data_IF_098189018269
#
_entry.id   IF_098189018269
#
_cell.length_a   1.000
_cell.length_b   1.000
_cell.length_c   1.000
_cell.angle_alpha   90.00
_cell.angle_beta   90.00
_cell.angle_gamma   90.00
#
_symmetry.space_group_name_H-M   'P 1'
#
loop_
_entity.id
_entity.type
_entity.pdbx_description
1 polymer ?
#
# COMPACT_ATOMS: atom_id res chain seq x y z
N UNK A 1 -9.78 -21.49 4.86
CA UNK A 1 -10.79 -20.62 5.43
C UNK A 1 -11.52 -19.47 4.46
N UNK A 2 -12.60 -19.52 4.41
CA UNK A 2 -13.43 -19.01 3.09
C UNK A 2 -12.75 -17.62 3.05
N UNK A 3 -12.50 -16.85 3.88
CA UNK A 3 -12.06 -15.58 4.08
C UNK A 3 -10.97 -15.23 2.78
N UNK A 4 -9.69 -16.58 3.11
CA UNK A 4 -8.46 -16.38 2.16
C UNK A 4 -8.67 -16.16 0.90
N UNK A 5 -7.80 -15.37 0.42
CA UNK A 5 -7.69 -14.84 -1.50
C UNK A 5 -8.04 -15.40 -2.10
N UNK A 6 -6.90 -16.84 -2.15
CA UNK A 6 -7.72 -18.15 -3.47
C UNK A 6 -8.86 -18.68 -3.29
N UNK A 7 -9.54 -18.93 -2.34
CA UNK A 7 -10.46 -19.52 -1.88
C UNK A 7 -11.87 -18.74 -2.21
N UNK A 8 -11.57 -17.12 -1.86
CA UNK A 8 -12.86 -16.34 -1.77
C UNK A 8 -12.54 -16.18 -3.48
N UNK A 9 -11.49 -16.06 -4.17
CA UNK A 9 -11.78 -15.58 -5.96
C UNK A 9 -12.84 -17.17 -6.27
N UNK A 10 -12.21 -18.07 -5.45
CA UNK A 10 -12.75 -19.30 -6.60
C UNK A 10 -14.40 -19.59 -6.21
N UNK A 11 -14.62 -18.81 -5.22
CA UNK A 11 -16.00 -18.64 -4.82
C UNK A 11 -16.72 -17.67 -5.57
N UNK A 12 -16.28 -16.47 -6.20
CA UNK A 12 -16.39 -15.73 -6.63
C UNK A 12 -16.60 -16.34 -7.90
N UNK A 13 -15.93 -16.89 -8.38
CA UNK A 13 -16.01 -17.44 -10.05
C UNK A 13 -16.95 -18.46 -10.40
N UNK A 14 -17.30 -19.15 -8.83
CA UNK A 14 -18.39 -20.34 -8.86
C UNK A 14 -19.62 -19.61 -8.79
N UNK A 15 -19.75 -18.50 -8.23
CA UNK A 15 -20.88 -18.00 -8.23
C UNK A 15 -21.39 -16.79 -9.34
N UNK A 16 -20.59 -16.24 -9.92
CA UNK A 16 -20.64 -15.94 -11.55
C UNK A 16 -21.05 -17.53 -12.66
N UNK A 17 -20.29 -18.12 -12.55
CA UNK A 17 -20.71 -19.10 -13.27
C UNK A 17 -22.72 -19.81 -12.98
N UNK A 18 -22.68 -19.92 -11.56
CA UNK A 18 -24.38 -20.21 -11.38
C UNK A 18 -25.33 -19.08 -12.15
N UNK A 19 -24.99 -17.66 -11.59
CA UNK A 19 -25.38 -16.83 -12.29
C UNK A 19 -25.83 -16.92 -14.25
N UNK A 20 -24.30 -17.03 -14.50
CA UNK A 20 -24.91 -17.01 -15.60
C UNK A 20 -25.16 -18.09 -16.69
N UNK A 21 -25.83 -19.69 -15.51
CA UNK A 21 -26.31 -20.58 -15.67
C UNK A 21 -27.85 -19.86 -15.62
N UNK A 22 -28.49 -19.23 -14.59
CA UNK A 22 -29.87 -18.87 -14.29
C UNK A 22 -30.15 -17.70 -15.25
N UNK A 23 -28.98 -17.37 -15.96
CA UNK A 23 -29.20 -16.08 -17.07
C UNK A 23 -30.03 -15.01 -15.78
N UNK A 24 -29.38 -14.84 -15.04
CA UNK A 24 -29.15 -13.10 -13.89
C UNK A 24 -28.40 -12.69 -14.61
N UNK A 25 -28.63 -11.57 -15.56
CA UNK A 25 -27.74 -10.26 -15.72
C UNK A 25 -27.73 -9.56 -14.75
N UNK A 26 -28.64 -8.89 -13.92
CA UNK A 26 -28.33 -8.27 -13.16
C UNK A 26 -27.67 -8.26 -11.77
N UNK A 27 -27.85 -9.82 -11.41
CA UNK A 27 -26.18 -10.57 -10.28
C UNK A 27 -24.89 -10.61 -11.17
N UNK A 28 -24.85 -10.65 -12.38
CA UNK A 28 -23.57 -10.51 -13.22
C UNK A 28 -22.87 -9.44 -13.04
N UNK A 29 -24.01 -8.17 -13.66
CA UNK A 29 -23.73 -7.08 -13.63
C UNK A 29 -23.01 -6.05 -12.19
N UNK A 30 -23.74 -6.21 -11.35
CA UNK A 30 -23.35 -6.38 -9.81
C UNK A 30 -22.14 -6.98 -9.54
N UNK A 31 -21.87 -7.96 -9.65
CA UNK A 31 -20.74 -8.68 -9.48
C UNK A 31 -19.06 -7.97 -10.22
N UNK A 32 -19.77 -7.89 -11.62
CA UNK A 32 -18.59 -7.43 -12.93
C UNK A 32 -18.05 -6.25 -12.33
N UNK A 33 -19.46 -5.33 -11.56
CA UNK A 33 -19.01 -3.66 -11.63
C UNK A 33 -18.68 -3.38 -9.82
N UNK A 34 -18.60 -4.35 -8.81
CA UNK A 34 -18.37 -3.81 -7.57
C UNK A 34 -16.66 -4.45 -7.24
N UNK A 35 -16.08 -3.41 -6.17
CA UNK A 35 -15.22 -4.36 -5.36
C UNK A 35 -16.05 -5.36 -4.37
N UNK A 36 -15.35 -6.28 -4.27
CA UNK A 36 -16.08 -7.65 -3.24
C UNK A 36 -15.11 -7.83 -2.35
N UNK A 37 -15.40 -7.49 -1.28
CA UNK A 37 -14.34 -8.47 -0.09
C UNK A 37 -15.29 -9.09 0.52
N UNK A 38 -14.55 -9.91 1.88
CA UNK A 38 -15.40 -10.66 3.14
C UNK A 38 -14.11 -10.47 3.88
N UNK A 39 -15.39 -10.66 5.14
CA UNK A 39 -14.47 -10.21 6.79
C UNK A 39 -14.68 -11.76 7.44
N UNK A 40 -14.65 -12.11 8.30
CA UNK A 40 -15.28 -12.61 10.17
C UNK A 40 -16.06 -11.86 10.59
N UNK A 41 -17.08 -11.38 11.16
CA UNK A 41 -17.58 -10.82 11.38
C UNK A 41 -18.49 -11.23 12.88
N UNK A 42 -18.51 -12.78 13.07
CA UNK A 42 -19.26 -13.48 14.31
C UNK A 42 -18.58 -14.35 14.16
N UNK A 43 -18.33 -15.08 15.62
CA UNK A 43 -17.86 -16.55 16.18
C UNK A 43 -19.06 -17.32 17.34
N UNK A 44 -19.59 -18.26 16.95
CA UNK A 44 -20.34 -18.59 17.75
C UNK A 44 -19.12 -19.93 18.50
N UNK A 45 -19.28 -20.19 19.67
CA UNK A 45 -18.47 -21.12 20.51
C UNK A 45 -19.02 -22.38 20.86
N UNK A 46 -20.05 -22.72 20.17
CA UNK A 46 -21.19 -23.74 20.82
C UNK A 46 -21.00 -25.18 19.56
N UNK A 47 -20.95 -25.78 19.89
CA UNK A 47 -20.91 -27.25 18.87
C UNK A 47 -19.68 -27.25 17.81
N UNK A 48 -17.77 -26.94 18.19
CA UNK A 48 -17.06 -27.13 17.53
C UNK A 48 -16.69 -25.53 16.57
N UNK A 49 -17.68 -24.83 16.90
CA UNK A 49 -17.14 -23.60 16.63
C UNK A 49 -17.83 -23.16 15.45
N UNK A 50 -18.71 -22.07 15.03
CA UNK A 50 -19.60 -21.82 14.18
C UNK A 50 -18.40 -20.25 13.33
N UNK A 51 -17.49 -19.94 12.20
CA UNK A 51 -17.32 -18.54 11.89
C UNK A 51 -18.45 -17.97 10.83
N UNK A 52 -18.38 -16.75 10.96
CA UNK A 52 -19.37 -16.24 10.84
C UNK A 52 -18.96 -15.31 9.90
N UNK A 53 -19.00 -14.78 8.13
CA UNK A 53 -18.45 -13.92 7.37
C UNK A 53 -19.40 -12.99 7.04
N UNK A 54 -19.35 -11.95 6.57
CA UNK A 54 -20.11 -10.74 6.24
C UNK A 54 -19.13 -10.45 4.45
N UNK A 55 -20.23 -10.62 3.21
CA UNK A 55 -19.34 -10.06 1.82
C UNK A 55 -19.92 -8.95 1.40
N UNK A 56 -18.99 -7.96 1.28
CA UNK A 56 -19.36 -6.42 1.32
C UNK A 56 -18.87 -6.18 -0.59
N UNK A 57 -19.62 -6.10 -1.32
CA UNK A 57 -20.49 -5.34 -2.24
C UNK A 57 -19.99 -3.69 -2.13
N UNK A 58 -18.68 -3.17 -2.92
CA UNK A 58 -18.78 -1.76 -3.02
C UNK A 58 -18.81 -1.51 -4.46
N UNK A 59 -19.59 -0.69 -4.52
CA UNK A 59 -20.23 -0.16 -5.85
C UNK A 59 -20.24 1.57 -5.95
N UNK A 60 -19.80 1.64 -7.18
CA UNK A 60 -19.85 3.32 -7.57
C UNK A 60 -21.57 3.89 -7.32
N UNK A 61 -21.33 5.59 -6.76
CA UNK A 61 -21.98 6.36 -6.16
C UNK A 61 -23.45 6.15 -7.03
N UNK A 62 -23.07 6.37 -8.04
CA UNK A 62 -24.36 6.55 -9.31
C UNK A 62 -24.88 4.99 -9.08
N UNK A 63 -24.45 4.31 -9.07
CA UNK A 63 -24.90 2.46 -9.54
C UNK A 63 -25.66 2.23 -7.53
N UNK A 64 -25.36 2.65 -6.77
CA UNK A 64 -25.67 2.82 -5.38
C UNK A 64 -26.77 2.89 -5.38
N UNK A 65 -26.85 4.35 -5.96
CA UNK A 65 -28.23 4.87 -5.75
C UNK A 65 -29.71 4.43 -6.80
N UNK A 66 -29.28 3.53 -8.09
CA UNK A 66 -30.50 2.38 -7.98
C UNK A 66 -30.49 1.81 -6.99
N UNK A 67 -29.82 0.88 -6.65
CA UNK A 67 -30.22 -0.29 -6.15
C UNK A 67 -30.81 0.32 -4.27
N UNK A 68 -30.28 1.48 -4.24
CA UNK A 68 -30.77 1.84 -2.58
C UNK A 68 -32.31 2.02 -1.93
N UNK A 69 -33.28 1.74 -3.34
CA UNK A 69 -34.52 1.39 -3.29
C UNK A 69 -34.98 0.37 -2.57
N UNK A 70 -34.68 -0.52 -2.81
CA UNK A 70 -34.04 -2.52 -2.42
C UNK A 70 -32.97 -2.97 -2.32
N UNK A 71 -32.66 -2.50 -0.93
CA UNK A 71 -31.20 -3.14 -0.63
C UNK A 71 -31.11 -4.11 -0.02
N UNK A 72 -32.35 -4.12 0.83
CA UNK A 72 -32.43 -5.98 1.12
C UNK A 72 -32.74 -6.90 0.74
N UNK A 73 -33.47 -6.73 -0.82
CA UNK A 73 -33.60 -7.52 -2.15
C UNK A 73 -32.18 -8.03 -2.28
N UNK A 74 -31.54 -7.11 -2.54
CA UNK A 74 -30.42 -7.23 -3.35
C UNK A 74 -29.69 -7.73 -2.51
N UNK A 75 -29.41 -7.62 -1.61
CA UNK A 75 -28.78 -7.95 -0.62
C UNK A 75 -29.20 -9.89 0.12
N UNK A 76 -30.36 -9.76 0.00
CA UNK A 76 -30.43 -11.33 0.18
C UNK A 76 -30.58 -11.98 -1.39
N UNK A 77 -30.75 -11.46 -2.41
CA UNK A 77 -30.19 -12.55 -3.54
C UNK A 77 -28.96 -12.94 -3.86
N UNK A 78 -27.89 -11.90 -3.22
CA UNK A 78 -26.54 -11.72 -3.27
C UNK A 78 -26.19 -13.31 -2.37
N UNK A 79 -27.06 -13.06 -0.86
CA UNK A 79 -26.37 -13.95 0.13
C UNK A 79 -27.03 -15.56 -0.43
N UNK A 80 -28.13 -15.46 -1.15
CA UNK A 80 -28.28 -16.73 -1.24
C UNK A 80 -27.37 -17.55 -2.87
N UNK A 81 -27.14 -16.56 -3.66
CA UNK A 81 -25.92 -16.67 -4.48
C UNK A 81 -24.95 -17.52 -3.98
N UNK A 82 -24.14 -16.99 -2.51
CA UNK A 82 -23.17 -16.82 -2.22
C UNK A 82 -23.34 -17.91 -1.09
N UNK A 83 -24.08 -18.57 -0.61
CA UNK A 83 -24.41 -19.73 0.07
C UNK A 83 -24.50 -21.01 -0.88
N UNK A 84 -24.69 -21.10 -1.88
CA UNK A 84 -24.83 -22.13 -2.63
C UNK A 84 -23.28 -22.76 -2.96
N UNK A 85 -21.81 -22.02 -3.09
CA UNK A 85 -20.47 -23.39 -3.13
C UNK A 85 -20.34 -23.42 -1.81
N UNK A 86 -20.74 -22.86 -0.48
CA UNK A 86 -20.25 -23.49 0.98
C UNK A 86 -20.98 -24.03 1.69
N UNK A 87 -22.22 -24.73 1.28
CA UNK A 87 -22.94 -25.70 2.02
C UNK A 87 -22.39 -26.92 2.38
N UNK A 88 -21.01 -26.92 1.58
CA UNK A 88 -20.47 -28.19 2.52
C UNK A 88 -19.41 -27.94 3.90
N UNK A 89 -19.44 -26.90 3.54
CA UNK A 89 -18.60 -26.23 5.08
C UNK A 89 -19.62 -26.24 6.29
N UNK A 90 -18.52 -27.19 7.11
CA UNK A 90 -19.65 -27.13 8.32
C UNK A 90 -19.48 -25.97 9.21
N UNK A 91 -18.34 -25.78 9.79
CA UNK A 91 -18.28 -24.32 10.74
C UNK A 91 -17.79 -23.02 9.87
N UNK A 92 -17.97 -22.84 8.90
CA UNK A 92 -17.93 -21.57 8.30
C UNK A 92 -19.28 -21.33 7.21
N UNK A 93 -19.57 -19.79 8.03
CA UNK A 93 -20.95 -19.59 7.36
C UNK A 93 -20.98 -18.18 6.78
N UNK A 94 -21.26 -18.08 5.01
CA UNK A 94 -21.61 -16.57 4.54
C UNK A 94 -22.66 -16.45 4.97
N UNK A 95 -23.00 -15.18 6.15
CA UNK A 95 -24.68 -14.74 7.27
C UNK A 95 -24.78 -13.71 6.98
N UNK A 96 -23.96 -13.09 6.15
CA UNK A 96 -24.50 -11.40 5.28
C UNK A 96 -24.09 -11.00 4.27
N UNK A 97 -24.43 -10.23 3.24
CA UNK A 97 -23.85 -9.45 2.21
C UNK A 97 -24.45 -7.96 2.62
N UNK A 98 -23.25 -7.34 2.36
CA UNK A 98 -23.50 -5.97 2.78
C UNK A 98 -23.49 -5.02 1.44
N UNK A 99 -24.38 -4.20 0.54
CA UNK A 99 -23.96 -3.35 0.05
C UNK A 99 -23.59 -2.00 0.38
N UNK A 100 -22.40 -1.40 0.08
CA UNK A 100 -22.13 -0.27 0.40
C UNK A 100 -21.42 0.92 -1.02
N UNK A 101 -21.56 2.36 -1.04
CA UNK A 101 -21.29 2.93 -1.57
C UNK A 101 -19.84 3.24 -1.62
N UNK A 102 -19.02 3.15 -2.55
CA UNK A 102 -18.06 3.19 -2.98
C UNK A 102 -17.43 4.45 -2.18
N UNK A 103 -17.15 4.69 -1.19
CA UNK A 103 -16.28 5.83 -0.82
C UNK A 103 -15.09 5.81 -0.91
N UNK A 104 -13.99 6.71 -0.86
CA UNK A 104 -13.02 6.74 -0.93
C UNK A 104 -12.04 6.28 0.85
N UNK A 105 -12.90 5.80 1.31
CA UNK A 105 -12.78 5.00 2.36
C UNK A 105 -12.58 3.52 2.92
N UNK A 106 -13.49 3.14 1.78
CA UNK A 106 -13.87 1.89 1.63
C UNK A 106 -12.81 0.63 0.92
N UNK A 107 -11.94 1.11 0.55
CA UNK A 107 -10.88 0.46 -0.20
C UNK A 107 -10.23 -0.47 0.66
N UNK A 108 -10.81 -1.86 1.53
CA UNK A 108 -10.43 -2.65 2.85
C UNK A 108 -10.40 -3.78 1.42
N UNK A 109 -9.41 -3.79 0.24
CA UNK A 109 -8.72 -5.23 0.11
C UNK A 109 -7.23 -4.21 0.92
N UNK A 110 -6.83 -5.17 1.52
CA UNK A 110 -5.48 -5.24 2.37
C UNK A 110 -4.48 -4.76 0.79
N UNK A 111 -3.45 -3.65 1.11
CA UNK A 111 -2.64 -3.18 -0.13
C UNK A 111 -1.98 -4.75 -0.67
N UNK A 112 -2.51 -4.53 -1.78
CA UNK A 112 -1.68 -6.36 -2.72
C UNK A 112 -0.92 -5.60 -3.81
N UNK A 113 0.36 -5.73 -3.44
CA UNK A 113 1.14 -5.17 -4.92
C UNK A 113 1.41 -5.99 -5.87
N UNK A 114 0.49 -6.90 -5.71
CA UNK A 114 0.41 -8.09 -7.20
C UNK A 114 -0.87 -7.78 -8.06
N UNK A 115 -1.81 -7.28 -7.07
CA UNK A 115 -2.97 -7.32 -8.23
C UNK A 115 -2.95 -6.51 -9.39
N UNK A 116 -3.75 -6.68 -10.30
CA UNK A 116 -3.91 -5.80 -11.45
C UNK A 116 -4.55 -4.57 -11.06
N UNK A 117 -3.95 -3.56 -11.92
CA UNK A 117 -4.25 -1.90 -11.26
C UNK A 117 -5.27 -1.63 -12.63
N UNK A 118 -6.57 -0.71 -11.92
CA UNK A 118 -7.79 -0.26 -12.51
C UNK A 118 -7.11 0.96 -13.84
N UNK A 119 -7.83 1.32 -14.63
CA UNK A 119 -7.44 2.32 -15.62
C UNK A 119 -7.17 3.28 -15.06
N UNK A 120 -7.88 4.22 -13.91
CA UNK A 120 -7.41 5.32 -13.17
C UNK A 120 -6.55 5.12 -11.98
N UNK A 121 -6.02 3.83 -11.53
CA UNK A 121 -4.52 3.69 -10.86
C UNK A 121 -3.33 3.67 -12.00
N UNK A 122 -3.55 2.85 -13.13
CA UNK A 122 -2.66 2.70 -14.28
C UNK A 122 -2.15 4.59 -14.75
N UNK A 123 -3.20 5.45 -14.94
CA UNK A 123 -2.76 7.21 -14.94
C UNK A 123 -2.12 8.12 -13.87
N UNK A 124 -2.70 7.48 -12.30
CA UNK A 124 -1.90 7.50 -11.06
C UNK A 124 -0.63 7.49 -11.13
N UNK A 125 -0.17 6.26 -11.42
CA UNK A 125 0.78 5.22 -11.60
C UNK A 125 1.89 6.36 -13.17
N UNK A 126 1.26 6.43 -13.90
CA UNK A 126 1.96 7.16 -14.73
C UNK A 126 2.11 8.99 -14.47
N UNK A 127 1.48 9.57 -14.01
CA UNK A 127 1.58 10.75 -13.65
C UNK A 127 2.83 11.08 -12.43
N UNK A 128 3.01 9.60 -11.53
CA UNK A 128 3.80 10.02 -10.16
C UNK A 128 4.82 9.55 -11.05
N UNK A 129 5.29 8.80 -12.02
CA UNK A 129 6.37 8.06 -12.96
C UNK A 129 6.67 9.50 -13.28
N UNK A 130 6.50 10.11 -13.96
CA UNK A 130 6.81 11.37 -14.69
C UNK A 130 6.90 12.45 -13.39
N UNK A 131 6.56 12.36 -12.57
CA UNK A 131 6.76 13.22 -11.55
C UNK A 131 8.33 13.16 -10.93
N UNK A 132 8.62 11.71 -10.95
CA UNK A 132 9.86 11.18 -9.89
C UNK A 132 10.89 11.45 -11.41
N UNK A 133 10.75 11.35 -12.38
CA UNK A 133 11.77 11.98 -12.97
C UNK A 133 12.24 13.50 -12.90
N UNK A 134 11.72 14.00 -12.14
CA UNK A 134 11.89 15.47 -12.59
C UNK A 134 12.62 16.06 -11.14
N UNK A 135 11.79 15.44 -10.10
CA UNK A 135 12.31 15.46 -8.63
C UNK A 135 13.32 15.37 -7.84
N UNK A 136 14.48 16.41 -7.35
CA UNK A 136 15.18 16.15 -6.81
C UNK A 136 15.33 15.39 -5.17
N UNK A 137 16.55 15.11 -4.96
CA UNK A 137 16.65 13.90 -3.40
C UNK A 137 15.71 14.08 -2.79
N UNK A 138 15.96 15.97 -2.22
CA UNK A 138 15.51 16.28 -1.14
C UNK A 138 13.53 16.44 -1.64
N UNK A 139 13.46 16.45 -2.90
CA UNK A 139 12.27 16.74 -2.99
C UNK A 139 10.97 15.32 -2.69
N UNK A 140 12.37 14.23 -3.61
CA UNK A 140 11.98 12.84 -3.27
C UNK A 140 11.70 12.57 -2.03
N UNK A 141 12.34 12.95 -0.92
CA UNK A 141 12.34 12.16 0.28
C UNK A 141 11.14 13.22 1.17
N UNK A 142 10.78 14.71 1.19
CA UNK A 142 10.10 15.28 1.90
C UNK A 142 8.70 15.19 1.11
N UNK A 143 8.48 15.05 -0.43
CA UNK A 143 7.14 15.26 -1.56
C UNK A 143 6.62 13.48 -1.40
N UNK A 144 7.41 12.66 -1.04
CA UNK A 144 7.01 11.06 -1.39
C UNK A 144 7.03 10.46 -0.63
N UNK A 145 8.44 10.12 0.32
CA UNK A 145 8.67 9.17 1.61
C UNK A 145 8.36 9.57 2.45
N UNK A 146 8.06 10.80 2.83
CA UNK A 146 7.42 11.36 3.83
C UNK A 146 5.84 10.72 3.99
N UNK A 147 5.29 11.61 3.00
CA UNK A 147 4.10 11.35 3.08
C UNK A 147 3.39 9.39 2.97
N UNK A 148 4.54 9.20 2.19
CA UNK A 148 4.03 7.74 2.47
C UNK A 148 4.40 6.85 3.60
N UNK A 149 5.33 7.22 4.22
CA UNK A 149 5.84 6.23 5.59
C UNK A 149 4.43 6.65 6.42
N UNK A 150 4.12 8.26 6.77
CA UNK A 150 3.47 8.52 7.12
C UNK A 150 2.09 7.93 7.12
N UNK A 151 1.92 7.61 5.99
CA UNK A 151 0.19 6.97 5.87
C UNK A 151 0.49 5.47 6.17
N UNK A 152 1.80 4.79 5.68
CA UNK A 152 1.91 3.43 6.36
C UNK A 152 2.08 3.25 7.93
N UNK A 153 1.93 4.26 8.54
CA UNK A 153 1.94 4.64 10.16
C UNK A 153 3.14 4.76 11.11
N UNK A 154 4.09 5.03 9.81
CA UNK A 154 5.47 5.49 10.88
C UNK A 154 5.71 6.63 10.94
N UNK A 155 5.37 6.52 12.24
CA UNK A 155 5.51 8.20 13.42
C UNK A 155 7.45 8.66 13.25
N UNK A 156 6.99 10.00 13.64
CA UNK A 156 8.40 10.75 13.82
C UNK A 156 9.34 10.58 12.60
N UNK A 157 8.65 10.79 11.77
CA UNK A 157 9.40 10.56 10.31
C UNK A 157 10.22 12.54 10.13
N UNK A 158 11.23 12.31 10.96
CA UNK A 158 11.57 13.73 10.95
C UNK A 158 13.27 13.65 10.19
N UNK A 159 13.67 14.88 9.22
CA UNK A 159 14.97 15.09 8.70
C UNK A 159 15.49 15.51 10.39
N UNK A 160 17.15 15.02 10.37
CA UNK A 160 17.81 15.63 11.60
C UNK A 160 18.75 16.51 11.08
N UNK A 161 18.30 17.78 11.37
CA UNK A 161 18.86 19.04 10.71
C UNK A 161 18.80 20.26 11.88
N UNK A 162 19.75 20.66 12.62
CA UNK A 162 19.68 22.65 13.39
C UNK A 162 18.67 23.34 12.67
N UNK A 163 18.13 24.08 13.16
CA UNK A 163 17.50 25.16 13.08
C UNK A 163 17.66 26.06 11.69
N UNK A 164 19.47 25.87 11.33
CA UNK A 164 20.00 26.44 10.13
C UNK A 164 20.74 25.38 9.06
N UNK A 165 20.26 25.60 8.08
CA UNK A 165 20.82 25.30 7.21
C UNK A 165 20.10 24.38 6.17
N UNK A 166 19.28 24.82 4.87
CA UNK A 166 19.59 24.51 3.25
C UNK A 166 20.86 23.99 3.35
N UNK A 167 21.51 22.48 2.78
CA UNK A 167 22.12 21.89 2.54
C UNK A 167 23.08 20.74 3.35
N UNK A 168 21.98 19.49 4.03
CA UNK A 168 22.98 18.17 4.17
C UNK A 168 21.45 17.03 3.96
N UNK A 169 21.99 16.72 2.54
CA UNK A 169 20.92 15.93 2.21
C UNK A 169 21.26 14.88 1.92
N UNK A 170 21.02 13.65 2.47
CA UNK A 170 21.41 12.46 2.68
C UNK A 170 22.00 12.09 4.15
N UNK A 171 22.19 12.99 5.35
CA UNK A 171 22.23 12.29 6.42
C UNK A 171 20.46 12.62 7.52
N UNK A 172 20.26 11.14 7.84
CA UNK A 172 19.53 11.03 8.95
C UNK A 172 18.36 11.75 8.53
N UNK A 173 17.26 10.86 8.06
CA UNK A 173 16.07 10.78 7.76
C UNK A 173 15.88 9.58 8.78
N UNK A 174 15.33 9.46 10.38
CA UNK A 174 14.79 8.65 10.77
C UNK A 174 13.71 8.20 11.63
N UNK A 175 12.89 7.67 11.61
CA UNK A 175 11.27 7.23 12.12
C UNK A 175 11.55 5.55 13.06
N UNK A 176 10.00 6.30 13.54
CA UNK A 176 9.24 4.51 14.09
C UNK A 176 8.49 4.47 14.07
N UNK A 177 8.50 2.97 14.27
CA UNK A 177 6.94 2.27 14.11
C UNK A 177 7.01 1.54 15.38
N UNK A 178 5.41 1.75 16.03
CA UNK A 178 4.71 1.02 17.02
C UNK A 178 4.34 -0.15 16.67
N UNK A 179 4.92 -1.12 17.28
CA UNK A 179 3.91 -2.84 17.03
C UNK A 179 2.61 -2.94 18.01
N UNK A 180 1.94 -3.46 17.52
CA UNK A 180 0.47 -3.88 18.32
C UNK A 180 0.91 -3.91 19.89
N UNK A 181 2.20 -5.06 19.78
CA UNK A 181 2.51 -4.67 21.50
C UNK A 181 3.20 -3.60 22.38
N UNK A 182 3.09 -2.84 21.21
CA UNK A 182 3.43 -1.15 22.16
C UNK A 182 4.82 -0.80 22.23
N UNK A 183 5.87 -2.19 21.73
CA UNK A 183 7.15 -1.92 21.10
C UNK A 183 7.29 -1.35 20.00
N UNK A 184 8.80 -0.10 20.04
CA UNK A 184 9.17 0.85 19.50
C UNK A 184 10.14 -0.28 18.36
N UNK A 185 10.54 -0.16 16.68
CA UNK A 185 11.09 -0.24 15.94
C UNK A 185 11.95 0.70 15.47
N UNK A 186 12.96 1.43 15.33
CA UNK A 186 13.54 2.41 15.09
C UNK A 186 14.12 2.36 13.90
N UNK A 187 13.59 2.59 12.36
CA UNK A 187 14.01 2.51 10.87
C UNK A 187 15.27 4.23 11.05
N UNK A 188 16.70 3.81 9.97
CA UNK A 188 17.49 4.79 9.48
C UNK A 188 16.73 5.03 7.69
N UNK A 189 16.67 5.81 7.07
CA UNK A 189 16.49 6.05 5.43
C UNK A 189 17.88 6.65 5.22
N UNK A 190 18.20 5.65 4.10
CA UNK A 190 19.13 6.12 3.01
C UNK A 190 18.43 6.35 2.23
N UNK A 191 18.15 7.74 1.36
CA UNK A 191 17.49 7.92 0.02
C UNK A 191 18.95 8.18 -1.29
N UNK A 192 18.54 7.68 -2.24
CA UNK A 192 18.94 8.06 -3.55
C UNK A 192 18.45 8.28 -4.96
N UNK A 193 18.60 10.01 -5.09
CA UNK A 193 17.53 9.71 -6.62
C UNK A 193 17.79 8.62 -7.80
N UNK A 194 18.68 8.56 -7.75
CA UNK A 194 19.27 7.32 -9.08
C UNK A 194 19.66 5.97 -9.05
N UNK A 195 19.94 5.12 -9.94
CA UNK A 195 20.18 3.84 -10.39
C UNK A 195 20.97 3.46 -8.99
N UNK A 196 21.16 2.64 -8.70
CA UNK A 196 22.23 1.94 -7.78
C UNK A 196 23.06 0.83 -8.38
N UNK A 197 23.87 0.82 -8.91
CA UNK A 197 24.49 -0.34 -8.95
C UNK A 197 26.28 -0.28 -8.92
N UNK A 198 26.57 -1.78 -9.05
CA UNK A 198 27.56 -2.27 -8.38
C UNK A 198 28.91 -2.14 -9.11
N UNK A 199 28.68 -0.69 -10.14
CA UNK A 199 30.03 -0.54 -10.93
C UNK A 199 30.82 0.15 -10.15
N UNK A 200 32.06 0.06 -10.62
CA UNK A 200 33.16 0.96 -9.80
C UNK A 200 33.49 2.43 -10.35
N UNK A 201 32.62 2.53 -11.70
CA UNK A 201 33.13 4.00 -12.32
C UNK A 201 31.49 4.13 -12.45
N UNK A 202 31.15 5.76 -11.62
CA UNK A 202 30.11 6.26 -12.06
C UNK A 202 29.87 6.73 -13.85
N UNK A 203 28.98 5.61 -14.27
CA UNK A 203 28.73 7.01 -15.58
C UNK A 203 27.69 7.88 -14.86
N UNK A 204 27.67 8.89 -15.78
CA UNK A 204 26.93 10.34 -15.39
C UNK A 204 25.45 9.89 -15.14
N UNK A 205 25.42 9.74 -13.29
CA UNK A 205 23.80 9.45 -12.82
C UNK A 205 23.28 8.44 -11.95
N UNK A 206 24.83 7.23 -12.19
CA UNK A 206 24.56 6.48 -11.44
C UNK A 206 25.52 6.57 -10.10
N UNK A 207 24.83 5.90 -9.01
CA UNK A 207 25.40 6.06 -7.03
C UNK A 207 26.03 5.01 -7.21
N UNK A 208 26.99 5.05 -6.29
CA UNK A 208 28.45 4.23 -5.79
C UNK A 208 27.74 3.75 -4.83
N UNK A 209 27.59 1.67 -4.89
CA UNK A 209 27.39 1.32 -3.78
C UNK A 209 28.25 1.63 -2.62
N UNK A 210 29.46 1.89 -3.12
CA UNK A 210 30.55 1.89 -1.33
C UNK A 210 30.09 2.93 -0.84
N UNK A 211 29.50 4.18 -1.71
CA UNK A 211 29.18 5.41 -0.44
C UNK A 211 28.00 4.97 0.09
N UNK A 212 26.44 4.48 -0.64
CA UNK A 212 25.23 3.94 -0.35
C UNK A 212 25.86 3.21 1.12
N UNK A 213 27.00 1.87 1.29
CA UNK A 213 27.27 1.44 2.26
C UNK A 213 28.05 1.91 3.49
N UNK A 214 28.94 2.79 3.14
CA UNK A 214 29.69 3.82 4.42
C UNK A 214 28.41 4.60 4.95
N UNK A 215 27.15 5.38 4.20
CA UNK A 215 26.24 5.55 4.84
C UNK A 215 25.41 4.76 5.50
N UNK A 216 24.82 4.28 5.04
CA UNK A 216 24.05 3.22 5.84
C UNK A 216 24.85 2.39 7.10
N UNK A 217 26.07 2.35 7.00
CA UNK A 217 26.99 1.92 8.25
C UNK A 217 26.74 3.21 9.24
N UNK A 218 26.75 4.36 8.69
CA UNK A 218 26.91 5.69 9.72
C UNK A 218 25.85 5.77 10.33
N UNK A 219 24.59 5.68 9.60
CA UNK A 219 22.71 5.42 9.89
C UNK A 219 23.04 4.48 11.12
N UNK A 220 23.32 3.37 10.81
CA UNK A 220 23.74 2.02 11.79
C UNK A 220 24.40 2.46 13.19
N UNK A 221 25.15 3.06 13.11
CA UNK A 221 26.33 3.74 14.28
C UNK A 221 25.62 5.08 15.13
N UNK A 222 24.67 5.69 14.71
CA UNK A 222 24.38 6.74 14.93
C UNK A 222 23.01 6.70 16.29
N UNK A 223 23.24 7.07 17.49
CA UNK A 223 22.55 7.04 18.24
C UNK A 223 21.64 8.48 18.51
N UNK A 224 20.54 8.12 18.39
CA UNK A 224 19.16 9.35 17.87
C UNK A 224 18.54 9.36 19.40
N UNK A 225 18.22 10.80 19.38
CA UNK A 225 17.06 10.85 20.65
C UNK A 225 15.84 11.08 20.43
N UNK A 226 15.38 9.82 21.55
CA UNK A 226 13.94 9.93 21.32
C UNK A 226 13.16 10.49 22.53
N UNK A 227 12.71 11.56 22.28
CA UNK A 227 11.90 12.47 23.56
C UNK A 227 10.55 11.76 23.96
N UNK A 228 9.59 10.95 23.23
CA UNK A 228 8.48 10.20 23.73
C UNK A 228 9.26 9.43 25.09
N UNK A 229 10.18 8.79 25.05
CA UNK A 229 10.69 8.05 25.85
C UNK A 229 11.92 8.53 26.61
N UNK A 230 12.36 9.58 26.35
CA UNK A 230 13.65 10.55 27.19
C UNK A 230 14.79 9.95 26.81
N UNK A 231 15.22 9.25 25.69
CA UNK A 231 16.68 8.16 25.86
C UNK A 231 17.27 8.21 24.28
N UNK A 232 18.54 8.36 24.07
CA UNK A 232 18.97 7.96 23.21
C UNK A 232 19.00 6.21 22.68
N UNK A 233 18.56 5.96 21.27
CA UNK A 233 18.73 4.72 20.96
C UNK A 233 18.94 4.30 19.93
N UNK A 234 19.12 3.40 19.60
CA UNK A 234 19.99 2.50 17.83
C UNK A 234 19.39 2.67 16.84
N UNK A 235 19.17 3.10 15.71
CA UNK A 235 18.39 2.49 14.75
C UNK A 235 18.76 1.05 14.51
N UNK A 236 17.73 -0.48 14.84
CA UNK A 236 18.16 -1.47 14.65
C UNK A 236 17.59 -2.22 12.58
N UNK A 237 17.08 -1.35 12.06
CA UNK A 237 16.91 -1.16 10.70
C UNK A 237 17.00 -0.29 9.70
N UNK A 238 17.79 -0.19 8.77
CA UNK A 238 18.07 0.83 7.13
C UNK A 238 17.25 0.30 6.57
N UNK A 239 16.32 1.23 5.80
CA UNK A 239 15.60 1.56 4.38
C UNK A 239 16.81 2.06 3.30
N UNK A 240 17.25 1.35 2.47
CA UNK A 240 17.85 2.04 1.17
C UNK A 240 16.68 2.55 -0.06
N UNK A 241 16.39 3.68 -0.42
CA UNK A 241 15.66 3.90 -1.29
C UNK A 241 16.45 4.27 -2.79
N UNK A 242 16.00 3.94 -3.70
CA UNK A 242 15.92 4.47 -4.79
C UNK A 242 15.00 5.06 -5.61
N UNK A 243 15.20 6.27 -6.57
CA UNK A 243 14.27 6.73 -6.97
C UNK A 243 14.34 6.25 -8.50
N UNK A 244 15.53 5.53 -8.81
CA UNK A 244 15.68 4.48 -9.83
C UNK A 244 15.81 2.72 -9.34
N UNK A 245 16.25 1.82 -10.33
CA UNK A 245 16.60 0.75 -9.95
C UNK A 245 17.63 0.52 -9.29
N UNK A 246 17.77 -0.40 -8.30
CA UNK A 246 18.63 -1.28 -7.37
C UNK A 246 18.96 -2.58 -7.62
N UNK A 247 19.97 -2.30 -8.47
CA UNK A 247 19.88 -3.57 -9.15
C UNK A 247 20.15 -5.49 -8.17
N UNK A 248 20.11 -6.01 -8.64
CA UNK A 248 20.38 -7.39 -8.12
C UNK A 248 21.63 -7.68 -7.44
N UNK A 249 23.14 -7.16 -8.52
CA UNK A 249 24.09 -7.29 -7.72
C UNK A 249 24.31 -6.37 -6.78
N UNK A 250 24.11 -5.25 -6.56
CA UNK A 250 23.78 -3.95 -5.49
C UNK A 250 23.37 -4.76 -4.20
N UNK A 251 21.72 -5.04 -4.78
CA UNK A 251 21.19 -5.74 -3.08
C UNK A 251 22.46 -6.80 -2.81
N UNK A 252 22.17 -7.95 -3.58
CA UNK A 252 23.20 -8.93 -3.29
C UNK A 252 24.95 -8.50 -2.10
N UNK A 253 25.56 -7.50 -2.94
CA UNK A 253 26.34 -6.82 -2.41
C UNK A 253 26.49 -6.23 -1.03
N UNK A 254 25.87 -5.53 -1.20
CA UNK A 254 25.21 -4.07 -0.04
C UNK A 254 24.76 -4.98 1.23
N UNK A 255 23.87 -6.13 1.17
CA UNK A 255 23.25 -7.02 1.78
C UNK A 255 24.46 -8.26 2.12
N UNK A 256 25.24 -8.75 1.76
CA UNK A 256 26.09 -9.82 2.04
C UNK A 256 27.20 -8.57 3.20
N UNK A 257 27.93 -7.32 2.50
CA UNK A 257 28.55 -6.73 3.39
C UNK A 257 28.06 -6.25 4.96
N UNK A 258 26.92 -6.08 4.88
CA UNK A 258 26.05 -4.79 6.28
C UNK A 258 25.92 -6.43 7.18
N UNK A 259 24.91 -7.37 6.38
CA UNK A 259 25.08 -8.84 7.10
C UNK A 259 25.98 -9.20 7.98
N UNK A 260 27.59 -9.11 7.15
CA UNK A 260 28.38 -9.92 7.83
C UNK A 260 29.29 -8.89 9.28
N UNK A 261 28.82 -7.81 8.90
CA UNK A 261 29.39 -6.76 10.18
C UNK A 261 27.92 -6.76 11.53
N UNK A 262 26.89 -6.52 11.30
CA UNK A 262 25.77 -6.45 12.71
C UNK A 262 24.46 -6.86 11.75
N UNK A 263 23.87 -7.93 12.87
CA UNK A 263 22.44 -8.63 12.80
C UNK A 263 21.47 -7.17 12.72
N UNK A 264 21.11 -7.02 11.57
CA UNK A 264 19.83 -5.90 11.42
C UNK A 264 19.89 -5.98 9.88
N UNK A 265 18.21 -5.17 10.42
CA UNK A 265 17.47 -5.36 8.70
C UNK A 265 17.28 -4.48 8.10
N UNK A 266 18.11 -5.14 6.44
CA UNK A 266 18.19 -4.21 5.34
C UNK A 266 17.12 -4.34 4.42
N UNK A 267 16.00 -3.12 4.00
CA UNK A 267 15.01 -3.20 3.45
C UNK A 267 15.63 -2.24 2.30
N UNK A 268 14.76 -2.90 1.23
CA UNK A 268 15.21 -1.96 -0.24
C UNK A 268 14.27 -1.71 -0.79
N UNK A 269 13.90 -0.22 -1.08
CA UNK A 269 13.14 0.06 -1.72
C UNK A 269 13.29 0.71 -3.20
N UNK A 270 13.16 0.45 -4.06
CA UNK A 270 13.46 0.66 -5.58
C UNK A 270 11.74 1.52 -6.15
N UNK A 271 12.38 2.12 -7.18
CA UNK A 271 11.04 3.06 -7.82
C UNK A 271 9.92 2.09 -7.66
N UNK A 272 9.71 1.30 -8.85
CA UNK A 272 8.53 0.43 -8.50
C UNK A 272 8.08 -0.14 -7.69
N UNK A 273 8.76 0.09 -6.31
CA UNK A 273 8.29 -0.39 -4.67
C UNK A 273 7.50 0.84 -4.17
N UNK A 274 8.06 2.15 -4.39
CA UNK A 274 7.63 3.35 -3.98
C UNK A 274 6.61 3.62 -4.85
N UNK A 275 6.53 3.71 -6.11
CA UNK A 275 4.77 3.88 -7.07
C UNK A 275 3.70 2.05 -6.75
N UNK A 276 4.04 1.16 -6.53
CA UNK A 276 3.05 0.73 -6.05
C UNK A 276 2.82 0.83 -4.91
N UNK A 277 3.27 1.06 -3.77
CA UNK A 277 3.14 1.37 -2.28
C UNK A 277 2.22 2.66 -2.16
N UNK A 278 2.46 3.51 -2.96
CA UNK A 278 1.30 5.03 -3.26
C UNK A 278 0.03 4.33 -4.11
N UNK A 279 0.35 3.84 -5.03
CA UNK A 279 -1.35 3.48 -5.61
C UNK A 279 -1.99 1.98 -4.66
N UNK A 280 -1.66 0.84 -4.35
CA UNK A 280 -2.37 0.29 -3.78
C UNK A 280 -2.98 0.59 -2.31
N UNK A 281 -2.07 2.05 -1.57
CA UNK A 281 -2.58 2.32 -0.66
C UNK A 281 -3.12 3.14 -0.69
N UNK A 282 -3.68 3.88 -1.99
CA UNK A 282 -4.70 5.30 -2.61
C UNK A 282 -3.94 6.23 -2.14
N UNK A 283 -3.04 6.38 -1.56
CA UNK A 283 -2.12 7.75 -1.51
C UNK A 283 -2.07 8.62 -2.23
N UNK A 284 -2.68 9.89 -1.58
CA UNK A 284 -2.36 11.23 -2.60
C UNK A 284 -1.63 11.67 -3.08
N UNK A 285 -1.52 11.55 -4.69
CA UNK A 285 -0.21 12.03 -5.02
C UNK A 285 -0.10 13.69 -5.24
N UNK A 286 1.32 13.95 -4.72
CA UNK A 286 1.68 15.50 -4.79
C UNK A 286 1.18 16.57 -6.11
N UNK A 287 0.59 17.38 -5.33
CA UNK A 287 -0.22 18.39 -6.14
C UNK A 287 0.84 18.58 -7.25
N UNK A 288 2.29 18.71 -7.47
CA UNK A 288 3.06 18.99 -8.33
C UNK A 288 2.60 17.19 -9.42
N UNK A 289 2.68 16.52 -9.04
CA UNK A 289 2.58 15.41 -10.01
C UNK A 289 0.86 14.90 -10.92
N UNK A 290 -0.10 16.09 -10.28
CA UNK A 290 -0.91 16.11 -10.90
C UNK A 290 -1.31 16.96 -11.99
N UNK A 291 -2.23 16.86 -13.17
CA UNK A 291 -1.82 17.91 -14.52
C UNK A 291 -2.82 19.00 -14.14
N UNK A 292 -2.46 20.10 -14.46
CA UNK A 292 -3.09 21.69 -14.66
C UNK A 292 -3.98 21.44 -14.50
N UNK A 293 -5.06 22.04 -13.57
CA UNK A 293 -6.26 22.04 -13.83
C UNK A 293 -7.18 22.70 -14.34
N UNK A 294 -7.66 22.06 -15.43
CA UNK A 294 -8.90 22.63 -16.52
C UNK A 294 -9.05 24.29 -16.36
N UNK A 295 -8.88 25.21 -17.52
CA UNK A 295 -9.48 26.68 -16.52
C UNK A 295 -11.12 26.68 -16.53
N UNK A 296 -11.81 26.74 -15.69
CA UNK A 296 -13.11 26.76 -15.11
C UNK A 296 -14.00 28.00 -16.33
N UNK A 297 -14.63 27.00 -17.23
CA UNK A 297 -15.57 27.29 -18.58
C UNK A 297 -16.35 28.18 -17.69
N UNK A 298 -16.29 28.90 -17.66
CA UNK A 298 -17.61 29.86 -16.46
C UNK A 298 -18.44 30.20 -17.92
N UNK A 299 -18.85 29.40 -19.13
CA UNK A 299 -20.27 29.46 -19.90
C UNK A 299 -21.34 28.33 -18.68
N UNK A 300 -21.81 28.87 -17.88
CA UNK A 300 -23.37 28.36 -17.63
C UNK A 300 -24.34 28.96 -18.21
N UNK A 301 -25.30 28.81 -19.26
CA UNK A 301 -25.70 29.43 -19.65
C UNK A 301 -27.10 29.74 -18.92
N UNK A 302 -27.48 30.63 -18.84
CA UNK A 302 -28.78 31.59 -18.39
C UNK A 302 -30.08 30.76 -18.52
#
# INVERSE_FOLDING_TARGET
>A
MIDSLPEFRSLIETVKKLAEADEANDVLSLLGRSEITIRQTGYDNWNGGIYFYTVFFAVEVSQFIEFRNDLEGWEKIMLEYLQLPVRHLENEEISRVTLVPKSGIASLTEPNPSRPLSSAEVRDKDHLTQYLNKVSEDELTENILMPLFRHLGFQRVTVTGHKDKQLEFGKDVWMKFVLPTQHLLYFGIQVKKGKIDSAGLTKTGNNSVAEVYNQSLMLLGLAIFDPDIGKNVLVDHVIIVAGGEITKSARLWLGSQLDAVQRRQIIFMDREDILNLYIVNNIPLPAAALPPAEPENDDLPF
#
